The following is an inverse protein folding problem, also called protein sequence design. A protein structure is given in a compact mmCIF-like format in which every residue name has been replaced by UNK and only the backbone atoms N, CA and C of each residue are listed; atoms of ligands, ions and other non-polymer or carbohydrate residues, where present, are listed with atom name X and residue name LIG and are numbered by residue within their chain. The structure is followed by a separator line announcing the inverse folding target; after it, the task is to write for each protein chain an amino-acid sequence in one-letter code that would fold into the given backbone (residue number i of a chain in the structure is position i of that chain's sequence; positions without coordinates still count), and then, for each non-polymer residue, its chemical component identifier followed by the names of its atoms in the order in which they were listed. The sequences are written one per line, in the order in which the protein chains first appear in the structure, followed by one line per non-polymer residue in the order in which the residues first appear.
data_IF_313680010613
#
_entry.id   IF_313680010613
#
_cell.length_a   1.000
_cell.length_b   1.000
_cell.length_c   1.000
_cell.angle_alpha   90.00
_cell.angle_beta   90.00
_cell.angle_gamma   90.00
#
_symmetry.space_group_name_H-M   'P 1'
#
loop_
_entity.id
_entity.type
_entity.pdbx_description
1 polymer ?
#
# COMPACT_ATOMS: atom_id res chain seq x y z
N UNK A 1 -2.76 -10.78 8.85
CA UNK A 1 -2.20 -12.36 8.78
C UNK A 1 -0.57 -12.17 8.14
N UNK A 2 0.28 -13.58 8.42
CA UNK A 2 1.66 -13.26 7.45
C UNK A 2 0.86 -14.77 6.19
N UNK A 3 1.29 -14.50 5.17
CA UNK A 3 0.59 -15.21 4.08
C UNK A 3 2.25 -16.24 3.73
N UNK A 4 1.16 -17.77 4.35
CA UNK A 4 1.95 -19.10 4.06
C UNK A 4 3.03 -18.96 2.94
N UNK A 5 2.48 -18.64 1.74
CA UNK A 5 3.26 -18.57 0.14
C UNK A 5 3.44 -16.57 -0.15
N UNK A 6 3.76 -16.37 1.06
CA UNK A 6 5.02 -14.96 1.06
C UNK A 6 5.94 -14.59 0.15
N UNK A 7 6.06 -13.70 -0.88
CA UNK A 7 7.40 -14.32 -1.72
C UNK A 7 8.81 -14.27 -1.09
N UNK A 8 8.57 -13.10 0.27
CA UNK A 8 9.99 -12.79 0.90
C UNK A 8 10.84 -14.62 1.37
N UNK A 9 9.67 -15.90 2.10
CA UNK A 9 9.42 -17.72 2.70
C UNK A 9 10.70 -17.89 1.17
N UNK A 10 9.66 -17.80 0.28
CA UNK A 10 10.61 -18.32 -1.15
C UNK A 10 12.13 -17.74 -1.30
N UNK A 11 12.31 -16.34 -1.15
CA UNK A 11 13.23 -15.74 -0.90
C UNK A 11 14.50 -16.06 0.06
N UNK A 12 13.95 -16.87 0.73
CA UNK A 12 14.58 -17.59 1.73
C UNK A 12 14.70 -16.53 3.28
N UNK A 13 13.68 -16.26 3.21
CA UNK A 13 13.59 -15.55 5.09
C UNK A 13 13.33 -16.30 5.67
N UNK A 14 13.23 -15.82 6.86
CA UNK A 14 13.09 -17.32 8.35
C UNK A 14 11.74 -16.98 8.54
N UNK A 15 10.85 -18.24 8.89
CA UNK A 15 9.83 -18.03 9.84
C UNK A 15 10.07 -17.14 10.77
N UNK A 16 8.84 -16.10 11.23
CA UNK A 16 9.15 -15.79 12.81
C UNK A 16 8.99 -16.23 13.78
N UNK A 17 8.15 -17.10 13.70
CA UNK A 17 7.78 -18.56 14.97
C UNK A 17 8.61 -18.93 15.50
N UNK A 18 8.90 -20.22 14.50
CA UNK A 18 9.93 -20.99 14.01
C UNK A 18 11.25 -20.86 14.23
N UNK A 19 11.99 -19.49 13.82
CA UNK A 19 13.18 -18.93 13.46
C UNK A 19 13.63 -20.41 12.10
N UNK A 20 13.15 -20.68 11.68
CA UNK A 20 13.61 -21.69 10.63
C UNK A 20 13.38 -21.34 9.36
N UNK A 21 13.96 -21.39 7.99
CA UNK A 21 13.82 -21.46 6.68
C UNK A 21 13.08 -22.30 6.14
N UNK A 22 11.71 -21.78 5.18
CA UNK A 22 11.02 -22.51 4.34
C UNK A 22 9.84 -23.34 5.29
N UNK A 23 9.78 -22.91 6.61
CA UNK A 23 8.70 -23.69 7.76
C UNK A 23 7.20 -23.41 7.16
N UNK A 24 7.45 -21.88 6.51
CA UNK A 24 5.92 -21.47 6.33
C UNK A 24 5.37 -22.29 5.06
N UNK A 25 6.74 -22.39 3.82
CA UNK A 25 5.93 -23.25 3.05
C UNK A 25 5.55 -24.72 2.95
N UNK A 26 6.13 -25.08 3.70
CA UNK A 26 6.02 -26.55 4.33
C UNK A 26 4.70 -27.09 5.44
N UNK A 27 4.08 -25.60 5.75
CA UNK A 27 2.75 -25.89 6.41
C UNK A 27 2.96 -26.33 8.30
N UNK A 28 3.70 -25.58 8.41
CA UNK A 28 4.64 -26.10 9.58
C UNK A 28 4.33 -25.23 10.59
N UNK A 29 4.26 -23.83 10.26
CA UNK A 29 3.96 -22.19 11.01
C UNK A 29 2.36 -22.33 10.79
N UNK A 30 2.56 -21.08 11.77
CA UNK A 30 0.84 -20.77 11.96
C UNK A 30 1.17 -19.27 10.83
N UNK A 31 0.60 -19.76 9.60
CA UNK A 31 0.47 -18.96 8.67
C UNK A 31 -0.53 -19.47 7.43
N UNK A 32 -1.15 -18.31 6.97
CA UNK A 32 -2.40 -18.67 6.26
C UNK A 32 -2.12 -18.29 4.62
N UNK A 33 -2.80 -19.45 3.61
CA UNK A 33 -3.03 -19.05 2.15
C UNK A 33 -3.92 -17.63 2.14
N UNK A 34 -4.05 -17.15 0.57
CA UNK A 34 -5.66 -15.67 0.64
C UNK A 34 -6.62 -17.13 0.89
N UNK A 35 -6.51 -18.37 0.43
CA UNK A 35 -7.87 -18.34 -0.21
C UNK A 35 -8.15 -19.46 1.09
N UNK A 36 -7.55 -19.86 2.11
CA UNK A 36 -7.88 -20.23 3.81
C UNK A 36 -8.43 -18.95 4.32
N UNK A 37 -7.96 -17.64 4.22
CA UNK A 37 -8.52 -16.94 5.15
C UNK A 37 -9.91 -16.22 4.24
N UNK A 38 -9.97 -16.52 3.23
CA UNK A 38 -11.27 -16.65 2.27
C UNK A 38 -12.41 -17.10 3.04
N UNK A 39 -11.80 -18.90 2.94
CA UNK A 39 -12.76 -20.07 3.60
C UNK A 39 -13.06 -19.13 5.11
N UNK A 40 -12.37 -19.05 6.10
CA UNK A 40 -12.45 -18.87 7.29
C UNK A 40 -13.32 -17.79 7.58
N UNK A 41 -13.50 -16.52 6.54
CA UNK A 41 -14.23 -15.22 6.83
C UNK A 41 -15.91 -15.65 6.43
N UNK A 42 -15.77 -16.25 5.29
CA UNK A 42 -16.94 -17.05 4.55
C UNK A 42 -18.06 -17.77 5.69
N UNK A 43 -16.96 -19.03 6.40
CA UNK A 43 -17.30 -19.96 6.99
C UNK A 43 -18.12 -19.09 8.51
N UNK A 44 -17.43 -17.69 8.70
CA UNK A 44 -17.99 -17.20 9.88
C UNK A 44 -19.18 -16.16 9.35
N UNK A 45 -19.41 -16.51 8.25
CA UNK A 45 -20.11 -15.35 8.17
C UNK A 45 -19.76 -13.98 7.49
N UNK A 46 -18.99 -13.76 7.46
CA UNK A 46 -18.27 -12.66 7.44
C UNK A 46 -17.66 -12.59 5.20
N UNK A 47 -19.18 -12.03 4.65
CA UNK A 47 -19.01 -11.88 2.77
C UNK A 47 -18.51 -11.01 2.63
N UNK A 48 -18.83 -10.02 3.12
CA UNK A 48 -18.58 -8.48 2.95
C UNK A 48 -17.22 -7.76 3.27
N UNK A 49 -15.81 -8.24 2.70
CA UNK A 49 -14.31 -8.00 3.41
C UNK A 49 -13.69 -7.41 2.03
N UNK A 50 -12.40 -7.07 2.20
CA UNK A 50 -11.45 -6.59 1.51
C UNK A 50 -10.18 -7.34 1.79
N UNK A 51 -9.40 -7.79 1.37
CA UNK A 51 -8.12 -7.66 1.29
C UNK A 51 -7.37 -6.28 1.18
N UNK A 52 -6.11 -5.98 1.85
CA UNK A 52 -5.17 -5.27 1.56
C UNK A 52 -4.28 -5.95 1.90
N UNK A 53 -2.99 -5.27 1.05
CA UNK A 53 -1.42 -6.37 0.95
C UNK A 53 -0.65 -4.70 1.32
N UNK A 54 0.05 -5.40 2.49
CA UNK A 54 0.94 -4.26 3.38
C UNK A 54 2.25 -4.75 2.49
N UNK A 55 3.04 -3.41 1.62
CA UNK A 55 4.41 -3.54 1.04
C UNK A 55 5.20 -3.08 1.63
N UNK A 56 6.35 -3.40 2.03
CA UNK A 56 7.17 -4.77 1.88
C UNK A 56 6.30 -5.92 2.95
N UNK A 57 6.46 -5.14 4.27
CA UNK A 57 5.99 -5.66 5.12
C UNK A 57 4.73 -5.19 6.05
N UNK A 58 3.81 -5.84 6.89
CA UNK A 58 3.17 -5.34 7.70
C UNK A 58 3.29 -4.59 9.01
N UNK A 59 4.93 -4.62 9.29
CA UNK A 59 5.69 -3.45 10.41
C UNK A 59 5.66 -2.72 10.05
N UNK A 60 6.34 -2.14 8.79
CA UNK A 60 6.72 -1.04 8.26
C UNK A 60 6.06 -0.96 6.93
N UNK A 61 4.90 -0.68 6.56
CA UNK A 61 4.17 -0.59 5.35
C UNK A 61 4.54 0.45 4.19
N UNK A 62 5.70 0.16 3.29
CA UNK A 62 6.19 1.96 2.37
C UNK A 62 4.46 1.98 1.40
N UNK A 63 3.45 1.42 1.10
CA UNK A 63 2.53 1.17 0.14
C UNK A 63 1.59 0.37 1.38
N UNK A 64 0.42 0.46 1.00
CA UNK A 64 -1.25 -0.60 1.38
C UNK A 64 -1.95 -0.96 -0.04
N UNK A 65 -1.65 -1.56 -0.88
CA UNK A 65 -2.27 -2.07 -2.06
C UNK A 65 -4.05 -2.97 -1.30
N UNK A 66 -4.67 -2.96 -2.26
CA UNK A 66 -5.93 -3.58 -2.37
C UNK A 66 -6.49 -4.61 -3.59
N UNK A 67 -7.13 -4.99 -3.41
CA UNK A 67 -8.04 -5.65 -4.52
C UNK A 67 -8.71 -4.87 -5.73
N UNK A 68 -9.12 -3.75 -5.09
CA UNK A 68 -9.18 -2.74 -6.17
C UNK A 68 -8.24 -1.46 -6.75
N UNK A 69 -6.80 -2.05 -5.97
CA UNK A 69 -5.74 -1.02 -6.78
C UNK A 69 -4.48 -1.93 -6.20
N UNK A 70 -3.88 -2.84 -7.22
CA UNK A 70 -3.22 -3.80 -7.12
C UNK A 70 -1.53 -3.10 -7.43
N UNK A 71 -0.29 -3.29 -7.41
CA UNK A 71 0.81 -2.75 -8.00
C UNK A 71 0.90 -2.85 -9.36
N UNK A 72 1.36 -2.27 -10.25
CA UNK A 72 2.06 -2.16 -11.79
C UNK A 72 3.36 -2.55 -11.87
N UNK A 73 3.66 -2.79 -12.82
CA UNK A 73 5.16 -3.23 -12.85
C UNK A 73 6.33 -2.15 -12.66
N UNK A 74 7.07 -2.16 -11.65
CA UNK A 74 8.54 -1.31 -11.36
C UNK A 74 7.89 -0.72 -10.40
N UNK A 75 7.19 -0.76 -9.52
CA UNK A 75 6.32 -0.28 -7.98
C UNK A 75 7.30 -1.14 -7.00
N UNK A 76 6.90 -2.20 -7.27
CA UNK A 76 7.52 -2.95 -6.18
C UNK A 76 9.35 -3.37 -5.63
N UNK A 77 9.51 -2.19 -5.41
CA UNK A 77 11.26 -1.99 -5.69
C UNK A 77 11.87 -1.70 -4.09
N UNK A 78 11.06 -1.82 -2.78
CA UNK A 78 11.01 -1.93 -1.99
C UNK A 78 11.54 -3.10 -0.78
N UNK A 79 11.97 -4.27 -1.39
CA UNK A 79 11.86 -6.10 -1.08
C UNK A 79 12.77 -6.19 -0.20
N UNK A 80 13.98 -5.55 0.15
CA UNK A 80 15.01 -5.89 0.96
C UNK A 80 15.06 -5.19 2.31
N UNK A 81 13.53 -4.40 2.37
CA UNK A 81 13.75 -3.53 3.61
C UNK A 81 12.75 -4.97 4.52
N UNK A 82 12.97 -5.48 4.90
CA UNK A 82 12.58 -6.43 5.70
C UNK A 82 13.29 -6.35 7.16
N UNK A 83 12.19 -6.12 8.18
CA UNK A 83 12.30 -6.09 9.45
C UNK A 83 12.10 -7.07 9.81
N UNK A 84 12.22 -8.03 9.84
CA UNK A 84 11.76 -9.51 10.42
C UNK A 84 13.04 -10.58 10.37
N UNK A 85 14.27 -9.81 10.30
CA UNK A 85 15.39 -11.25 10.71
C UNK A 85 16.23 -11.21 9.49
N UNK A 86 17.13 -12.81 9.54
CA UNK A 86 17.90 -12.97 8.39
C UNK A 86 17.22 -13.05 7.28
N UNK A 87 17.64 -13.14 6.09
CA UNK A 87 16.97 -13.50 5.13
C UNK A 87 18.31 -13.66 3.90
N UNK A 88 17.98 -14.71 3.25
CA UNK A 88 19.64 -15.14 2.17
C UNK A 88 18.96 -14.63 0.96
N UNK A 89 18.16 -13.88 0.72
CA UNK A 89 17.83 -13.32 -1.16
C UNK A 89 18.38 -14.07 -2.01
N UNK A 90 17.44 -15.20 -2.69
CA UNK A 90 17.72 -16.56 -3.25
C UNK A 90 17.72 -15.66 -4.59
N UNK A 91 17.11 -14.84 -5.18
CA UNK A 91 16.93 -14.11 -6.20
C UNK A 91 16.35 -13.28 -6.02
N UNK A 92 16.15 -12.34 -7.18
CA UNK A 92 15.99 -10.55 -7.76
C UNK A 92 14.43 -10.65 -7.41
N UNK A 93 14.01 -10.05 -6.31
CA UNK A 93 12.68 -10.14 -5.68
C UNK A 93 11.70 -9.23 -6.64
N UNK A 94 12.60 -7.94 -7.29
CA UNK A 94 12.02 -6.82 -7.88
C UNK A 94 11.21 -7.53 -9.04
N UNK A 95 12.51 -8.16 -9.54
CA UNK A 95 12.10 -9.03 -10.95
C UNK A 95 11.07 -10.22 -11.28
N UNK A 96 11.26 -10.86 -9.74
CA UNK A 96 9.77 -11.78 -9.53
C UNK A 96 8.10 -11.23 -9.70
N UNK A 97 8.28 -10.15 -8.16
CA UNK A 97 7.39 -9.52 -8.50
C UNK A 97 6.73 -8.42 -9.98
N UNK A 98 7.69 -8.65 -10.80
CA UNK A 98 7.15 -7.64 -11.95
C UNK A 98 6.92 -9.03 -12.80
N UNK A 99 7.13 -10.05 -12.55
CA UNK A 99 6.13 -11.13 -13.62
C UNK A 99 5.32 -11.80 -12.56
N UNK A 100 5.17 -11.22 -11.46
CA UNK A 100 3.71 -12.00 -10.79
C UNK A 100 2.65 -10.80 -10.57
N UNK A 101 2.77 -9.63 -10.98
CA UNK A 101 2.20 -8.58 -11.22
C UNK A 101 1.86 -8.95 -12.73
N UNK A 102 2.39 -9.01 -14.04
CA UNK A 102 2.36 -9.09 -15.15
C UNK A 102 1.08 -10.48 -15.16
N UNK A 103 1.11 -11.71 -14.63
CA UNK A 103 0.52 -12.90 -14.66
C UNK A 103 -0.56 -12.58 -13.27
N UNK A 104 -0.83 -11.30 -12.89
CA UNK A 104 -2.24 -11.20 -12.05
C UNK A 104 -1.99 -11.97 -10.63
N UNK A 105 -0.78 -12.16 -10.07
CA UNK A 105 -0.65 -13.20 -9.28
C UNK A 105 -0.17 -12.90 -8.23
N UNK A 106 -0.09 -11.33 -8.01
CA UNK A 106 0.79 -10.67 -6.95
C UNK A 106 0.14 -11.04 -5.49
N UNK A 107 -1.89 -10.79 -5.36
CA UNK A 107 -2.39 -10.75 -4.43
C UNK A 107 -1.81 -12.27 -3.39
N UNK A 108 -1.37 -13.59 -4.17
CA UNK A 108 -1.15 -15.07 -3.84
C UNK A 108 0.21 -15.10 -2.78
N UNK A 109 1.17 -14.35 -3.52
CA UNK A 109 2.54 -13.60 -3.30
C UNK A 109 2.83 -12.94 -2.37
N UNK A 110 2.07 -11.79 -2.01
CA UNK A 110 1.98 -10.88 -1.14
C UNK A 110 2.61 -11.25 -0.11
N UNK A 111 3.33 -10.89 0.83
CA UNK A 111 4.22 -11.31 2.21
C UNK A 111 3.43 -11.29 3.48
N UNK A 112 2.21 -10.56 3.30
CA UNK A 112 1.49 -9.90 4.41
C UNK A 112 -0.25 -9.72 4.33
N UNK A 113 -1.26 -10.27 4.55
CA UNK A 113 -2.71 -9.70 4.42
C UNK A 113 -3.03 -8.48 5.58
N UNK A 114 -3.71 -7.83 5.32
CA UNK A 114 -4.53 -7.18 6.44
C UNK A 114 -6.44 -7.32 5.78
N UNK A 115 -7.09 -8.33 6.39
CA UNK A 115 -8.36 -8.31 5.90
C UNK A 115 -9.60 -7.07 6.72
N UNK A 116 -10.07 -6.37 5.67
CA UNK A 116 -11.31 -5.61 6.56
C UNK A 116 -12.56 -6.04 6.25
N UNK A 117 -13.51 -6.49 7.22
CA UNK A 117 -15.04 -7.13 6.87
C UNK A 117 -15.96 -6.22 7.78
N UNK A 118 -17.50 -6.09 6.89
CA UNK A 118 -18.42 -5.27 7.38
C UNK A 118 -18.44 -4.24 6.60
N UNK A 119 -19.72 -3.31 6.74
CA UNK A 119 -20.27 -2.15 6.05
C UNK A 119 -18.87 -0.57 6.22
N UNK A 120 -18.33 -0.84 7.46
CA UNK A 120 -16.97 0.66 7.46
C UNK A 120 -15.89 0.31 6.49
N UNK A 121 -16.36 -0.80 6.22
CA UNK A 121 -14.84 -1.28 4.69
C UNK A 121 -15.08 0.15 3.64
N UNK A 122 -15.86 0.04 3.32
CA UNK A 122 -16.93 1.17 2.61
C UNK A 122 -15.62 2.58 2.51
N UNK A 123 -15.74 3.46 3.71
CA UNK A 123 -14.42 4.44 3.89
C UNK A 123 -13.50 4.39 4.53
N UNK A 124 -12.90 3.25 3.58
CA UNK A 124 -11.51 2.68 3.88
C UNK A 124 -10.67 2.96 2.45
N UNK A 125 -9.21 3.53 2.40
CA UNK A 125 -8.79 4.11 1.52
C UNK A 125 -8.38 2.44 0.59
N UNK A 126 -8.38 2.45 -0.78
CA UNK A 126 -8.29 1.64 -1.94
C UNK A 126 -6.78 1.30 -2.17
N UNK A 127 -6.08 2.70 -1.84
CA UNK A 127 -4.22 2.15 -1.81
C UNK A 127 -4.05 3.34 -0.93
N UNK A 128 -3.05 3.15 -0.39
CA UNK A 128 -1.98 3.94 0.67
C UNK A 128 -0.79 4.06 0.49
N UNK A 129 -0.20 5.40 0.34
CA UNK A 129 1.47 5.37 0.23
C UNK A 129 1.64 6.15 1.33
N UNK A 130 2.91 5.94 2.17
CA UNK A 130 3.85 6.87 3.39
C UNK A 130 5.19 7.05 2.60
N UNK A 131 5.14 8.44 3.22
CA UNK A 131 6.12 9.04 2.71
C UNK A 131 7.49 8.71 3.81
N UNK A 132 8.02 7.79 4.41
CA UNK A 132 8.40 7.38 5.76
C UNK A 132 10.36 7.81 4.98
N UNK A 133 10.46 8.19 3.94
CA UNK A 133 12.09 8.70 3.29
C UNK A 133 12.01 9.85 3.22
N UNK A 134 11.45 11.00 4.12
CA UNK A 134 11.11 12.24 4.48
C UNK A 134 11.47 12.23 5.69
N UNK A 135 12.10 13.96 6.03
CA UNK A 135 12.21 14.32 7.25
C UNK A 135 10.69 14.32 8.04
N UNK A 136 10.61 14.23 9.20
CA UNK A 136 8.97 14.03 9.96
C UNK A 136 8.01 14.78 9.37
N UNK A 137 8.85 16.43 9.50
CA UNK A 137 7.87 17.76 9.48
C UNK A 137 7.46 17.46 7.63
N UNK A 138 7.52 16.37 6.85
CA UNK A 138 7.27 16.64 5.73
C UNK A 138 6.37 14.96 5.40
N UNK A 139 6.42 14.01 6.73
CA UNK A 139 6.01 13.21 6.27
C UNK A 139 4.79 12.91 6.36
N UNK A 140 3.51 12.70 5.04
CA UNK A 140 2.60 12.64 4.92
C UNK A 140 2.19 11.07 3.97
N UNK A 141 0.60 10.42 4.95
CA UNK A 141 0.14 9.67 3.63
C UNK A 141 -0.73 10.03 2.90
N UNK A 142 -0.70 9.65 1.77
CA UNK A 142 -1.35 9.42 0.61
C UNK A 142 -2.41 8.56 0.71
N UNK A 143 -3.70 8.65 0.39
CA UNK A 143 -4.93 7.66 0.67
C UNK A 143 -5.24 8.23 -0.90
N UNK A 144 -5.90 6.53 -2.11
CA UNK A 144 -6.90 6.87 -2.77
C UNK A 144 -8.17 6.13 -2.21
N UNK A 145 -9.55 7.15 -2.14
CA UNK A 145 -10.78 6.77 -1.88
C UNK A 145 -11.35 6.74 -2.70
N UNK A 146 -12.43 5.98 -2.70
CA UNK A 146 -13.66 5.76 -3.74
C UNK A 146 -13.71 4.45 -4.72
N UNK A 147 -14.50 4.18 -5.28
CA UNK A 147 -14.46 3.21 -5.84
C UNK A 147 -13.72 3.60 -7.51
N UNK A 148 -13.63 2.90 -8.33
CA UNK A 148 -12.76 3.20 -9.64
C UNK A 148 -13.54 4.13 -10.61
N UNK A 149 -14.91 4.84 -10.41
CA UNK A 149 -15.75 6.11 -11.32
C UNK A 149 -15.78 7.07 -10.39
N UNK A 150 -14.89 7.01 -9.04
CA UNK A 150 -15.39 8.14 -8.16
C UNK A 150 -14.38 8.01 -7.15
N UNK A 151 -12.74 8.40 -7.61
CA UNK A 151 -11.71 8.44 -6.71
C UNK A 151 -11.26 9.63 -6.36
N UNK A 152 -10.99 9.94 -5.46
CA UNK A 152 -9.85 11.12 -4.21
C UNK A 152 -8.76 10.67 -4.23
N UNK A 153 -7.95 11.93 -4.14
CA UNK A 153 -6.87 11.91 -3.35
C UNK A 153 -6.99 12.69 -1.87
N UNK A 154 -6.30 11.99 -0.97
CA UNK A 154 -6.25 12.50 0.76
C UNK A 154 -4.82 12.35 1.06
N UNK A 155 -4.27 13.32 1.16
CA UNK A 155 -3.08 13.87 1.99
C UNK A 155 -3.21 14.18 3.23
N UNK A 156 -2.98 13.19 4.60
CA UNK A 156 -2.63 13.25 5.97
C UNK A 156 -1.00 13.17 6.46
N UNK A 157 -1.02 14.50 7.52
CA UNK A 157 0.25 14.21 7.86
C UNK A 157 0.11 13.41 9.05
N UNK A 158 1.27 12.66 8.97
CA UNK A 158 1.64 11.54 9.93
C UNK A 158 1.95 11.64 11.37
N UNK A 159 2.72 13.02 11.56
CA UNK A 159 2.94 13.37 12.52
C UNK A 159 2.62 14.89 12.99
N UNK A 160 2.41 15.53 14.41
CA UNK A 160 2.38 16.44 14.51
C UNK A 160 3.51 17.68 13.69
N UNK A 161 4.19 17.25 13.67
CA UNK A 161 5.30 18.61 13.23
C UNK A 161 4.89 18.25 11.24
N UNK A 162 4.14 17.56 10.72
CA UNK A 162 3.85 17.78 9.53
C UNK A 162 2.24 18.56 9.35
N UNK A 163 1.58 18.38 10.39
CA UNK A 163 0.28 19.46 10.07
C UNK A 163 0.60 20.96 9.26
N UNK A 164 1.63 21.80 9.06
CA UNK A 164 2.13 22.94 8.60
C UNK A 164 2.21 22.11 6.87
N UNK A 165 2.87 21.68 6.93
CA UNK A 165 3.47 20.98 5.86
C UNK A 165 1.85 20.95 4.82
N UNK A 166 0.90 19.73 5.19
CA UNK A 166 -0.25 19.88 4.67
C UNK A 166 -1.53 20.76 4.35
N UNK A 167 -1.16 21.84 5.50
CA UNK A 167 -1.75 22.99 5.28
C UNK A 167 -1.18 23.85 3.91
N UNK A 168 0.03 23.68 3.75
CA UNK A 168 0.64 24.74 3.23
C UNK A 168 0.80 23.87 1.66
N UNK A 169 -0.37 23.04 1.63
CA UNK A 169 -0.59 22.34 -0.08
C UNK A 169 -1.68 22.87 -0.75
N UNK A 170 -2.43 23.64 0.15
CA UNK A 170 -3.64 24.41 -0.38
C UNK A 170 -2.74 26.12 -0.66
N UNK A 171 -2.01 26.70 -0.04
CA UNK A 171 -1.05 27.80 -0.39
C UNK A 171 -0.46 27.37 -1.74
N UNK A 172 0.40 26.35 -2.01
CA UNK A 172 0.80 26.41 -3.25
C UNK A 172 0.33 25.77 -4.21
N UNK A 173 -1.02 25.50 -4.33
CA UNK A 173 -2.40 25.58 -5.53
C UNK A 173 -2.40 26.69 -5.81
N UNK A 174 -2.67 27.49 -4.74
CA UNK A 174 -3.52 29.15 -5.33
C UNK A 174 -2.03 29.26 -5.74
N UNK A 175 -1.05 29.47 -5.27
CA UNK A 175 0.23 30.39 -6.15
C UNK A 175 0.63 29.81 -7.59
N UNK A 176 0.80 28.26 -7.55
CA UNK A 176 0.77 27.61 -8.61
C UNK A 176 0.23 28.19 -9.84
N UNK A 177 -1.10 27.96 -9.45
CA UNK A 177 -2.58 28.08 -10.36
C UNK A 177 -2.31 29.84 -11.07
N UNK A 178 -2.18 30.32 -10.23
CA UNK A 178 -2.09 31.96 -10.42
C UNK A 178 -0.64 31.79 -11.73
N UNK A 179 0.35 31.49 -10.84
CA UNK A 179 1.37 31.96 -11.61
C UNK A 179 1.68 31.24 -13.06
N UNK A 180 0.95 29.90 -13.53
CA UNK A 180 0.93 29.72 -14.33
C UNK A 180 -0.12 29.49 -15.47
N UNK A 181 -0.80 30.29 -15.12
CA UNK A 181 -2.58 30.25 -15.37
C UNK A 181 -2.36 30.63 -17.24
N UNK A 182 -1.60 31.57 -17.02
CA UNK A 182 -1.43 32.43 -18.65
C UNK A 182 -0.58 31.06 -19.69
N UNK A 183 0.24 30.40 -18.79
CA UNK A 183 0.87 29.06 -19.80
C UNK A 183 -0.15 28.25 -20.37
N UNK A 184 -1.27 28.08 -19.59
CA UNK A 184 -2.37 27.28 -19.67
C UNK A 184 -2.21 26.06 -18.64
N UNK A 185 -1.64 25.79 -17.66
CA UNK A 185 -1.30 25.11 -16.66
C UNK A 185 -2.34 25.24 -15.27
N UNK A 186 -2.49 23.94 -14.85
CA UNK A 186 -3.77 24.41 -13.45
C UNK A 186 -3.10 23.47 -13.09
N UNK A 187 -3.04 24.17 -11.76
CA UNK A 187 -2.77 22.94 -10.18
C UNK A 187 -4.05 22.47 -9.85
N UNK A 188 -3.57 20.92 -9.32
CA UNK A 188 -4.49 20.19 -9.02
C UNK A 188 -5.52 21.13 -7.91
N UNK A 189 -6.84 21.12 -7.73
CA UNK A 189 -7.67 22.22 -7.01
C UNK A 189 -7.21 20.98 -5.69
N UNK A 190 -6.82 22.08 -4.16
CA UNK A 190 -6.66 21.51 -2.91
C UNK A 190 -7.67 22.15 -2.07
N UNK A 191 -8.54 21.12 -1.67
CA UNK A 191 -9.45 21.47 -0.43
C UNK A 191 -9.23 20.68 1.19
N UNK A 192 -9.02 21.94 2.01
CA UNK A 192 -8.14 20.99 3.13
C UNK A 192 -9.89 21.03 4.13
N UNK A 193 -9.61 19.85 4.55
CA UNK A 193 -11.04 19.21 5.59
C UNK A 193 -10.12 18.41 6.68
N UNK A 194 -10.98 18.58 7.60
CA UNK A 194 -10.41 17.48 8.84
C UNK A 194 -9.04 17.51 9.19
N UNK A 195 -8.17 18.07 8.85
CA UNK A 195 -6.87 18.42 9.23
C UNK A 195 -6.24 17.47 8.08
N UNK A 196 -6.81 17.00 6.65
CA UNK A 196 -6.17 16.60 5.63
C UNK A 196 -6.30 17.71 4.42
N UNK A 197 -5.33 17.17 3.34
CA UNK A 197 -5.80 17.82 2.28
C UNK A 197 -6.28 17.48 1.22
N UNK A 198 -7.30 17.39 0.26
CA UNK A 198 -8.26 16.57 -0.71
C UNK A 198 -7.57 16.92 -2.11
N UNK A 199 -7.42 16.15 -3.26
CA UNK A 199 -7.65 16.51 -4.21
C UNK A 199 -8.18 15.35 -5.28
N UNK A 200 -8.73 15.89 -6.68
CA UNK A 200 -8.99 15.34 -7.35
C UNK A 200 -8.15 14.14 -7.75
N UNK A 201 -8.84 12.81 -8.17
CA UNK A 201 -8.17 12.16 -8.86
C UNK A 201 -8.21 12.31 -9.94
N UNK A 202 -6.67 12.36 -10.56
CA UNK A 202 -6.40 12.80 -12.47
C UNK A 202 -5.93 11.27 -12.78
N UNK A 203 -7.10 11.38 -13.53
CA UNK A 203 -5.83 10.00 -14.65
C UNK A 203 -5.27 10.42 -15.89
N UNK A 204 -4.10 9.74 -15.63
CA UNK A 204 -3.16 10.20 -16.63
C UNK A 204 -2.27 9.31 -16.60
N UNK A 205 -0.94 9.55 -16.86
CA UNK A 205 0.43 8.69 -17.30
C UNK A 205 1.72 9.96 -17.07
N UNK A 206 2.69 9.15 -15.68
CA UNK A 206 3.15 10.28 -15.11
C UNK A 206 4.71 10.26 -16.61
N UNK A 207 5.24 11.19 -16.68
CA UNK A 207 6.46 11.34 -17.87
C UNK A 207 7.45 10.01 -16.91
N UNK A 208 7.60 9.15 -18.14
CA UNK A 208 9.21 8.68 -17.32
C UNK A 208 10.50 8.59 -18.48
#
# INVERSE_FOLDING_TARGET
ADNRFGLKYWAGAKEPHTGQYFDSLEGKATSFSKRELETILTDSGLTDYQFYYPYPERWFPMSIYSDQWLPKKGELNQNLRNFEGERMVLFDEEQVYDELIKDGRFPEFSNTYLMIAGPERKDCPVYVKYSNDRAERFMIRTDILGDAAHRQVRKVPVSAEAVSHVKELKHWEEVLDVQYREAGLRANRCELKDGAAYFEFLHGRTFE
#
